data_IF_464738406707
#
_entry.id   IF_464738406707
#
_cell.length_a   1.000
_cell.length_b   1.000
_cell.length_c   1.000
_cell.angle_alpha   90.00
_cell.angle_beta   90.00
_cell.angle_gamma   90.00
#
_symmetry.space_group_name_H-M   'P 1'
#
loop_
_entity.id
_entity.type
_entity.pdbx_description
1 polymer ?
#
# COMPACT_ATOMS: atom_id res chain seq x y z
N UNK A 1 32.41 -0.38 3.98
CA UNK A 1 31.84 -1.81 4.45
C UNK A 1 32.66 -1.92 5.96
N UNK A 2 34.11 -2.09 5.77
CA UNK A 2 35.23 -1.70 7.33
C UNK A 2 34.81 -0.78 8.06
N UNK A 3 34.50 0.47 7.27
CA UNK A 3 34.09 1.53 8.10
C UNK A 3 32.90 1.62 8.31
N UNK A 4 31.89 0.97 8.18
CA UNK A 4 30.48 0.57 8.54
C UNK A 4 30.21 -0.50 9.54
N UNK A 5 31.75 -0.81 10.09
CA UNK A 5 31.54 -2.39 11.08
C UNK A 5 30.60 -3.66 10.54
N UNK A 6 30.66 -3.39 9.14
CA UNK A 6 30.12 -4.31 8.84
C UNK A 6 31.79 -5.78 8.75
N UNK A 7 31.43 -6.70 9.12
CA UNK A 7 32.83 -7.68 9.12
C UNK A 7 32.93 -8.05 8.11
N UNK A 8 34.04 -8.95 7.84
CA UNK A 8 33.99 -9.19 6.78
C UNK A 8 33.78 -10.67 6.03
N UNK A 9 32.99 -11.38 7.09
CA UNK A 9 32.23 -12.54 7.02
C UNK A 9 31.35 -12.43 5.82
N UNK A 10 30.47 -10.80 7.09
CA UNK A 10 29.15 -10.91 6.01
C UNK A 10 29.21 -10.51 4.88
N UNK A 11 30.29 -9.69 4.57
CA UNK A 11 30.70 -8.69 2.63
C UNK A 11 30.96 -9.90 1.74
N UNK A 12 31.81 -11.23 2.63
CA UNK A 12 31.90 -12.56 1.55
C UNK A 12 30.39 -13.22 1.23
N UNK A 13 29.72 -13.47 2.58
CA UNK A 13 28.53 -13.90 2.51
C UNK A 13 27.16 -13.68 1.28
N UNK A 14 27.44 -12.27 1.44
CA UNK A 14 26.38 -11.41 0.19
C UNK A 14 27.13 -11.34 -0.99
N UNK A 15 28.54 -10.95 -1.49
CA UNK A 15 29.08 -11.65 -2.85
C UNK A 15 28.85 -12.80 -2.95
N UNK A 16 29.06 -14.13 -2.08
CA UNK A 16 28.19 -15.46 -2.84
C UNK A 16 27.21 -15.49 -3.03
N UNK A 17 26.02 -14.53 -2.02
CA UNK A 17 24.60 -14.69 -2.39
C UNK A 17 24.62 -13.84 -4.23
N UNK A 18 24.76 -13.27 -4.65
CA UNK A 18 24.65 -12.26 -5.71
C UNK A 18 25.39 -13.28 -6.78
N UNK A 19 26.24 -13.94 -6.44
CA UNK A 19 27.08 -14.45 -7.79
C UNK A 19 25.64 -15.83 -7.66
N UNK A 20 25.22 -16.18 -6.98
CA UNK A 20 24.51 -17.58 -6.90
C UNK A 20 23.04 -17.10 -7.51
N UNK A 21 22.56 -15.95 -6.51
CA UNK A 21 20.96 -15.68 -7.12
C UNK A 21 20.57 -14.52 -8.40
N UNK A 22 22.30 -14.09 -8.49
CA UNK A 22 21.46 -13.02 -9.79
C UNK A 22 21.88 -11.54 -8.96
N UNK A 23 21.86 -10.59 -10.36
CA UNK A 23 21.49 -9.05 -9.99
C UNK A 23 20.75 -8.49 -8.63
N UNK A 24 21.21 -8.13 -7.65
CA UNK A 24 20.68 -7.50 -6.89
C UNK A 24 19.97 -6.35 -6.87
N UNK A 25 18.75 -6.03 -6.45
CA UNK A 25 18.35 -4.66 -6.07
C UNK A 25 18.78 -3.74 -5.48
N UNK A 26 19.08 -2.52 -5.39
CA UNK A 26 18.73 -1.87 -3.81
C UNK A 26 17.73 -2.05 -2.67
N UNK A 27 16.73 -2.38 -2.93
CA UNK A 27 15.90 -2.71 -2.33
C UNK A 27 16.27 -3.98 -1.30
N UNK A 28 16.50 -4.79 -1.96
CA UNK A 28 17.59 -6.08 -1.47
C UNK A 28 18.65 -5.81 -0.96
N UNK A 29 18.93 -4.70 -0.98
CA UNK A 29 20.58 -4.13 -0.64
C UNK A 29 20.15 -3.62 0.86
N UNK A 30 19.34 -2.58 0.63
CA UNK A 30 18.41 -2.05 2.04
C UNK A 30 17.98 -3.21 3.09
N UNK A 31 17.35 -4.14 2.39
CA UNK A 31 17.18 -5.51 3.37
C UNK A 31 17.96 -6.29 4.07
N UNK A 32 19.11 -6.55 3.26
CA UNK A 32 20.38 -7.35 3.72
C UNK A 32 20.95 -6.33 4.64
N UNK A 33 21.43 -5.03 4.42
CA UNK A 33 21.53 -3.53 5.59
C UNK A 33 20.69 -3.99 6.98
N UNK A 34 19.49 -3.52 6.42
CA UNK A 34 18.62 -3.52 7.83
C UNK A 34 18.82 -4.80 9.27
N UNK A 35 19.12 -5.95 8.59
CA UNK A 35 19.44 -7.27 9.14
C UNK A 35 21.37 -7.17 9.78
N UNK A 36 22.21 -6.92 9.30
CA UNK A 36 23.47 -6.53 9.35
C UNK A 36 23.08 -5.44 10.40
N UNK A 37 22.56 -3.90 10.23
CA UNK A 37 22.69 -2.75 11.15
C UNK A 37 22.07 -3.16 12.61
N UNK A 38 20.80 -4.36 12.38
CA UNK A 38 20.47 -4.88 13.47
C UNK A 38 21.70 -5.12 14.75
N UNK A 39 22.61 -5.74 14.33
CA UNK A 39 23.75 -6.81 14.97
C UNK A 39 24.57 -5.56 15.02
N UNK A 40 24.45 -4.60 14.71
CA UNK A 40 25.90 -3.55 15.23
C UNK A 40 25.52 -2.12 15.58
N UNK A 41 23.97 -1.86 16.06
CA UNK A 41 23.37 -0.88 16.82
C UNK A 41 23.80 -1.08 18.65
N UNK A 42 24.27 -0.27 19.19
CA UNK A 42 24.89 -0.62 20.52
C UNK A 42 23.28 -0.07 21.08
N UNK A 43 23.27 -1.38 22.26
CA UNK A 43 21.95 -1.53 22.89
C UNK A 43 21.11 -0.30 23.58
N UNK A 44 21.89 1.01 23.32
CA UNK A 44 21.14 2.28 23.65
C UNK A 44 19.90 2.79 22.39
N UNK A 45 20.04 2.83 21.55
CA UNK A 45 19.72 3.76 20.58
C UNK A 45 18.84 2.62 19.37
N UNK A 46 17.92 1.34 19.92
CA UNK A 46 17.03 0.86 19.54
C UNK A 46 15.70 1.50 19.41
N UNK A 47 15.82 2.18 17.84
CA UNK A 47 14.59 2.54 17.59
C UNK A 47 13.72 1.27 17.29
N UNK A 48 13.99 0.38 17.52
CA UNK A 48 13.32 -1.04 16.98
C UNK A 48 11.94 -0.79 17.77
N UNK A 49 10.97 -0.82 16.28
CA UNK A 49 9.75 -0.56 17.21
C UNK A 49 9.34 -2.02 18.46
N UNK A 50 8.29 -1.93 18.94
CA UNK A 50 7.65 -3.01 19.90
C UNK A 50 7.12 -3.82 18.42
N UNK A 51 7.75 -4.81 18.34
CA UNK A 51 6.53 -6.15 17.59
C UNK A 51 7.34 -6.23 16.21
N UNK A 52 7.09 -5.17 15.52
CA UNK A 52 7.27 -5.64 14.03
C UNK A 52 8.81 -5.08 13.58
N UNK A 53 9.44 -5.69 12.61
CA UNK A 53 11.02 -5.05 12.59
C UNK A 53 10.50 -3.84 11.47
N UNK A 54 11.56 -2.75 11.76
CA UNK A 54 11.47 -1.78 10.83
C UNK A 54 12.34 -1.62 9.56
N UNK A 55 11.69 -1.14 8.19
CA UNK A 55 12.77 -0.62 7.41
C UNK A 55 13.84 0.12 7.58
N UNK A 56 15.03 0.15 7.31
CA UNK A 56 16.18 0.61 7.61
C UNK A 56 15.77 2.12 7.17
N UNK A 57 15.78 2.39 6.12
CA UNK A 57 15.78 4.13 6.08
C UNK A 57 14.28 4.86 6.89
N UNK A 58 13.38 4.14 6.97
CA UNK A 58 12.33 4.66 8.41
C UNK A 58 12.83 4.60 9.46
N UNK A 59 13.68 3.93 10.16
CA UNK A 59 14.02 3.35 11.37
C UNK A 59 15.31 4.24 12.13
N UNK A 60 15.67 4.70 10.88
CA UNK A 60 17.42 5.17 11.05
C UNK A 60 17.34 7.32 10.85
N UNK A 61 17.89 7.81 11.96
CA UNK A 61 18.44 9.17 11.54
C UNK A 61 18.72 9.68 10.21
N UNK A 62 18.14 10.95 9.59
CA UNK A 62 18.87 11.57 8.62
C UNK A 62 20.47 11.70 8.33
N UNK A 63 20.94 11.73 10.06
CA UNK A 63 22.77 11.97 9.71
C UNK A 63 23.13 10.73 9.50
N UNK A 64 22.51 9.44 10.02
CA UNK A 64 22.84 8.01 10.15
C UNK A 64 22.70 7.44 8.44
N UNK A 65 21.49 8.27 7.76
CA UNK A 65 20.78 7.52 6.33
C UNK A 65 22.32 8.46 4.84
N UNK A 66 22.47 9.48 5.76
CA UNK A 66 23.35 10.49 4.84
C UNK A 66 24.90 9.91 5.25
N UNK A 67 25.50 9.45 6.13
CA UNK A 67 26.76 8.84 6.42
C UNK A 67 27.07 7.37 5.37
N UNK A 68 25.91 6.38 5.89
CA UNK A 68 25.62 5.82 4.87
C UNK A 68 25.48 5.30 3.77
N UNK A 69 24.59 6.66 3.41
CA UNK A 69 24.50 6.95 1.84
C UNK A 69 26.02 7.71 1.06
N UNK A 70 26.86 8.60 1.87
CA UNK A 70 28.04 8.38 1.08
C UNK A 70 29.24 7.39 0.93
N UNK A 71 29.15 6.76 2.18
CA UNK A 71 29.83 5.55 2.12
C UNK A 71 29.84 4.23 0.58
N UNK A 72 28.40 4.57 0.39
CA UNK A 72 27.73 3.78 -0.70
C UNK A 72 28.58 4.39 -2.09
N UNK A 73 28.37 5.44 -2.25
CA UNK A 73 28.70 6.43 -2.89
C UNK A 73 30.70 6.20 -3.58
N UNK A 74 31.06 6.26 -2.41
CA UNK A 74 32.41 5.80 -2.20
C UNK A 74 32.79 4.26 -2.28
N UNK A 75 32.15 3.58 -1.94
CA UNK A 75 32.31 2.43 -2.48
C UNK A 75 31.88 1.67 -4.24
N UNK A 76 30.90 2.50 -4.39
CA UNK A 76 30.55 2.49 -5.98
C UNK A 76 31.51 2.96 -7.04
N UNK A 77 32.41 4.70 -6.43
CA UNK A 77 33.43 4.84 -7.40
C UNK A 77 34.97 3.91 -7.03
N UNK A 78 34.77 3.17 -6.10
CA UNK A 78 36.24 2.15 -5.90
C UNK A 78 35.92 1.32 -6.74
N UNK A 79 34.63 0.72 -6.52
CA UNK A 79 34.65 -0.75 -7.78
C UNK A 79 34.77 -0.18 -9.13
N UNK A 80 34.06 1.15 -9.99
CA UNK A 80 34.58 1.52 -11.21
C UNK A 80 35.82 1.40 -11.62
N UNK A 81 36.34 2.36 -10.64
CA UNK A 81 38.13 2.95 -10.74
C UNK A 81 39.21 1.28 -10.68
N UNK A 82 38.84 -0.19 -10.36
CA UNK A 82 39.13 -0.84 -10.32
C UNK A 82 38.64 -1.66 -11.18
N UNK A 83 37.58 -1.45 -11.98
CA UNK A 83 36.80 -2.25 -13.23
C UNK A 83 37.72 -2.16 -14.24
N UNK A 84 38.86 -0.95 -14.57
CA UNK A 84 39.55 -1.09 -15.73
C UNK A 84 40.47 -1.46 -15.88
N UNK A 85 40.88 -2.60 -15.01
CA UNK A 85 42.10 -3.61 -14.93
C UNK A 85 41.43 -4.99 -16.27
N UNK A 86 39.94 -5.37 -16.50
CA UNK A 86 40.33 -6.30 -17.65
C UNK A 86 39.79 -7.45 -16.94
N UNK A 87 39.58 -7.99 -16.32
CA UNK A 87 39.16 -9.23 -15.84
C UNK A 87 37.83 -9.59 -16.25
N UNK A 88 37.44 -11.05 -16.19
CA UNK A 88 36.14 -11.54 -16.85
C UNK A 88 35.37 -10.98 -15.88
N UNK A 89 35.24 -10.82 -14.06
CA UNK A 89 34.88 -10.30 -13.38
C UNK A 89 33.83 -9.09 -13.51
N UNK A 90 34.50 -8.04 -15.11
CA UNK A 90 34.33 -6.96 -14.92
C UNK A 90 32.60 -6.63 -15.36
N UNK A 91 32.02 -7.36 -15.97
CA UNK A 91 30.36 -6.99 -15.80
C UNK A 91 29.58 -7.19 -14.41
N UNK A 92 30.06 -7.80 -13.64
CA UNK A 92 29.63 -8.10 -12.27
C UNK A 92 30.00 -7.06 -11.28
N UNK A 93 31.35 -6.59 -11.55
CA UNK A 93 31.39 -4.93 -10.75
C UNK A 93 30.85 -4.03 -11.01
N UNK A 94 30.63 -3.92 -12.42
CA UNK A 94 29.45 -2.69 -12.96
C UNK A 94 28.51 -2.75 -12.30
N UNK A 95 28.01 -3.52 -12.03
CA UNK A 95 26.39 -4.05 -11.84
C UNK A 95 26.48 -3.76 -10.15
N UNK A 96 27.35 -4.23 -9.50
CA UNK A 96 27.45 -3.99 -7.95
C UNK A 96 27.52 -2.78 -7.84
N UNK A 97 28.29 -1.83 -8.69
CA UNK A 97 28.45 -0.20 -8.47
C UNK A 97 27.56 0.22 -9.09
N UNK A 98 26.56 -0.40 -9.85
CA UNK A 98 25.17 0.45 -10.02
C UNK A 98 24.36 0.24 -8.86
N UNK A 99 24.02 -1.17 -8.44
CA UNK A 99 23.47 -1.19 -6.88
C UNK A 99 23.73 -0.51 -6.36
N UNK A 100 24.86 -0.18 -5.61
CA UNK A 100 25.11 0.56 -4.73
C UNK A 100 25.30 2.31 -4.65
N UNK A 101 25.22 2.70 -5.92
CA UNK A 101 25.18 4.16 -6.79
C UNK A 101 23.12 4.66 -6.49
N UNK A 102 22.35 3.44 -6.46
CA UNK A 102 20.66 3.57 -6.37
C UNK A 102 20.81 3.67 -4.65
N UNK A 103 21.25 2.34 -4.30
CA UNK A 103 21.28 2.35 -2.73
C UNK A 103 21.91 3.37 -2.14
N UNK A 104 22.70 4.41 -2.47
CA UNK A 104 22.76 5.63 -2.05
C UNK A 104 22.09 6.50 -2.36
N UNK A 105 21.45 6.57 -3.47
CA UNK A 105 20.30 7.54 -3.77
C UNK A 105 19.40 7.52 -2.99
N UNK A 106 18.53 6.04 -2.66
CA UNK A 106 17.54 5.72 -2.11
C UNK A 106 17.92 5.92 -0.63
N UNK A 107 19.03 5.73 0.03
CA UNK A 107 19.70 6.46 1.17
C UNK A 107 19.64 8.15 1.63
N UNK A 108 19.90 8.96 0.49
CA UNK A 108 20.27 10.38 0.36
C UNK A 108 18.63 10.94 0.01
N UNK A 109 17.42 9.94 -0.17
CA UNK A 109 16.29 10.66 -0.50
C UNK A 109 15.58 10.46 0.77
N UNK A 110 15.89 9.34 1.39
CA UNK A 110 15.27 9.01 2.95
C UNK A 110 15.86 10.27 3.59
N UNK A 111 17.25 10.37 3.76
CA UNK A 111 18.02 11.32 4.73
C UNK A 111 17.20 12.76 4.75
N UNK A 112 16.57 13.34 3.19
CA UNK A 112 16.11 14.26 3.10
C UNK A 112 14.90 14.61 3.31
N UNK A 113 14.24 13.36 3.82
CA UNK A 113 12.92 13.96 5.14
C UNK A 113 13.73 13.81 6.73
N UNK A 114 13.42 15.16 7.05
CA UNK A 114 14.41 15.23 8.48
C UNK A 114 14.09 16.45 9.08
N UNK A 115 12.90 16.17 9.80
CA UNK A 115 11.76 17.20 10.40
C UNK A 115 10.74 16.36 11.10
N UNK A 116 10.81 15.63 12.25
CA UNK A 116 9.31 15.51 12.95
C UNK A 116 8.43 16.94 12.71
N UNK A 117 7.94 17.01 11.51
CA UNK A 117 7.03 18.37 11.78
C UNK A 117 5.86 17.51 12.53
N UNK A 118 5.63 18.54 13.45
CA UNK A 118 4.27 18.53 14.27
C UNK A 118 2.97 17.93 13.18
N UNK A 119 2.54 16.87 12.86
CA UNK A 119 1.81 16.97 11.71
C UNK A 119 0.81 18.02 11.34
N UNK A 120 0.97 18.35 9.76
CA UNK A 120 0.35 19.34 9.13
C UNK A 120 -1.21 18.96 9.70
N UNK A 121 -1.51 20.21 10.54
CA UNK A 121 -3.22 19.99 11.00
C UNK A 121 -3.85 18.34 10.85
N UNK A 122 -3.06 17.45 10.78
CA UNK A 122 -3.44 16.11 10.43
C UNK A 122 -4.76 16.04 11.23
N UNK A 123 -5.65 15.82 10.58
CA UNK A 123 -7.03 15.88 10.66
C UNK A 123 -7.81 14.53 11.08
N UNK A 124 -7.05 13.87 12.31
CA UNK A 124 -7.60 12.73 12.80
C UNK A 124 -8.65 13.06 13.37
N UNK A 125 -9.57 12.31 12.68
CA UNK A 125 -11.36 12.35 12.65
C UNK A 125 -11.66 10.39 13.02
N UNK A 126 -11.93 10.10 13.59
CA UNK A 126 -12.65 8.80 14.03
C UNK A 126 -14.41 9.01 13.99
N UNK A 127 -14.93 8.13 13.04
CA UNK A 127 -16.53 8.17 12.86
C UNK A 127 -16.86 7.22 13.21
N UNK A 128 -17.67 6.81 13.98
CA UNK A 128 -18.54 5.92 13.88
C UNK A 128 -20.27 6.04 13.64
N UNK A 129 -20.25 5.60 12.08
CA UNK A 129 -21.70 5.08 11.29
C UNK A 129 -22.17 3.80 11.83
N UNK A 130 -23.29 4.09 11.54
CA UNK A 130 -24.32 3.41 11.87
C UNK A 130 -23.97 1.66 11.16
N UNK A 131 -24.26 0.79 11.76
CA UNK A 131 -24.33 -0.46 11.05
C UNK A 131 -22.42 -0.89 11.29
N UNK A 132 -22.25 -0.56 12.75
CA UNK A 132 -20.18 -1.04 13.05
C UNK A 132 -19.62 -0.44 11.95
N UNK A 133 -20.00 0.48 11.33
CA UNK A 133 -18.90 1.02 10.53
C UNK A 133 -17.71 2.30 11.39
N UNK A 134 -16.54 2.29 11.19
CA UNK A 134 -15.52 3.15 12.11
C UNK A 134 -14.42 3.43 10.99
N UNK A 135 -14.52 4.66 10.41
CA UNK A 135 -13.53 4.94 9.64
C UNK A 135 -12.68 6.37 10.13
N UNK A 136 -11.52 5.93 10.57
CA UNK A 136 -10.11 6.68 10.80
C UNK A 136 -9.55 7.20 9.89
N UNK A 137 -9.84 8.48 9.73
CA UNK A 137 -9.07 9.15 8.58
C UNK A 137 -7.70 9.48 9.41
N UNK A 138 -6.41 9.33 8.96
CA UNK A 138 -5.31 9.82 9.41
C UNK A 138 -4.97 10.61 9.16
N UNK A 139 -4.86 10.93 7.74
CA UNK A 139 -4.42 12.42 7.13
C UNK A 139 -5.29 12.22 6.09
N UNK A 140 -5.54 13.94 5.99
CA UNK A 140 -6.25 14.64 4.58
C UNK A 140 -5.30 15.92 4.39
N UNK A 141 -5.91 15.78 3.19
CA UNK A 141 -5.35 17.47 2.40
C UNK A 141 -5.97 18.64 3.26
N UNK A 142 -5.27 19.93 3.39
CA UNK A 142 -5.81 20.61 4.15
C UNK A 142 -5.47 22.33 2.96
N UNK A 143 -6.52 22.54 2.10
CA UNK A 143 -6.21 23.93 1.19
C UNK A 143 -5.87 24.58 1.71
N UNK A 144 -6.24 25.14 3.15
CA UNK A 144 -5.94 26.51 4.02
C UNK A 144 -4.60 26.05 4.56
N UNK A 145 -4.17 25.37 4.92
CA UNK A 145 -2.61 24.47 5.40
C UNK A 145 -1.53 24.85 3.81
N UNK A 146 -2.20 25.09 2.33
CA UNK A 146 -1.61 24.62 0.96
C UNK A 146 -1.07 23.28 1.17
N UNK A 147 -1.61 22.05 1.40
CA UNK A 147 -1.91 20.96 1.78
C UNK A 147 -2.61 20.31 0.53
N UNK A 148 -2.47 20.41 -0.46
CA UNK A 148 -3.49 19.62 -1.90
C UNK A 148 -3.01 18.09 -1.75
N UNK A 149 -1.77 17.99 -1.43
CA UNK A 149 -1.18 16.22 -2.11
C UNK A 149 0.03 16.34 -1.13
N UNK A 150 0.70 14.78 -0.77
CA UNK A 150 1.54 14.43 -0.68
C UNK A 150 2.86 14.19 -2.18
N UNK A 151 3.94 14.22 -1.44
CA UNK A 151 5.04 13.17 -2.18
C UNK A 151 5.04 11.79 -1.64
N UNK A 152 5.54 10.99 -2.60
CA UNK A 152 4.94 9.83 -1.77
C UNK A 152 6.71 9.30 -1.54
N UNK A 153 7.18 8.93 -0.41
CA UNK A 153 7.87 7.87 0.15
C UNK A 153 7.89 6.34 0.65
N UNK A 154 8.52 4.99 0.23
CA UNK A 154 8.50 4.23 0.50
C UNK A 154 9.90 3.44 1.30
N UNK A 155 9.83 3.41 1.83
CA UNK A 155 10.56 2.34 2.72
C UNK A 155 10.14 0.90 3.05
N UNK A 156 10.73 0.06 2.59
CA UNK A 156 10.43 -1.58 2.21
C UNK A 156 11.15 -2.47 2.95
N UNK A 157 10.50 -3.55 3.70
CA UNK A 157 11.42 -4.04 4.17
C UNK A 157 10.31 -6.16 4.12
N UNK A 158 11.54 -6.92 3.60
CA UNK A 158 11.10 -8.23 3.36
C UNK A 158 10.93 -9.36 4.89
N UNK A 159 10.15 -8.74 5.28
CA UNK A 159 9.37 -9.37 6.49
C UNK A 159 8.26 -9.65 6.54
N UNK A 160 7.36 -11.43 6.24
CA UNK A 160 6.78 -11.24 6.11
C UNK A 160 4.78 -12.29 7.02
N UNK A 161 4.07 -11.92 7.31
CA UNK A 161 3.21 -12.27 8.35
C UNK A 161 2.23 -13.20 7.38
N UNK A 162 2.38 -14.57 7.78
CA UNK A 162 1.53 -15.55 7.30
C UNK A 162 1.13 -16.96 8.25
N UNK A 163 -0.05 -17.08 7.93
CA UNK A 163 -0.34 -18.25 9.22
C UNK A 163 0.11 -19.61 9.47
N UNK A 164 0.33 -20.15 10.43
CA UNK A 164 1.11 -21.31 10.53
C UNK A 164 0.16 -23.12 10.14
N UNK A 165 0.44 -23.34 8.91
CA UNK A 165 -0.32 -24.36 8.65
C UNK A 165 0.89 -25.56 9.27
N UNK A 166 0.12 -26.18 10.33
CA UNK A 166 0.75 -27.08 11.37
C UNK A 166 1.46 -28.53 10.48
N UNK A 167 1.29 -28.78 9.41
CA UNK A 167 1.99 -30.04 8.66
C UNK A 167 2.59 -29.75 7.95
N UNK A 168 3.48 -30.83 7.68
CA UNK A 168 4.64 -30.82 6.12
C UNK A 168 3.73 -31.90 5.33
N UNK A 169 2.65 -31.43 4.67
CA UNK A 169 2.28 -32.16 3.73
C UNK A 169 3.10 -31.79 2.31
N UNK A 170 2.81 -32.62 1.39
CA UNK A 170 3.92 -32.29 0.14
C UNK A 170 2.21 -31.87 -0.56
N UNK A 171 1.95 -30.28 -0.85
CA UNK A 171 1.50 -28.98 -1.41
C UNK A 171 1.19 -28.52 -0.48
N UNK A 172 1.35 -28.10 0.27
CA UNK A 172 1.30 -26.85 1.05
C UNK A 172 1.48 -25.42 0.71
N UNK A 173 0.46 -24.70 0.19
CA UNK A 173 0.83 -23.22 0.38
C UNK A 173 1.88 -22.62 -0.21
N UNK A 174 1.58 -22.03 -1.91
CA UNK A 174 2.88 -21.44 -2.55
C UNK A 174 4.01 -20.94 -2.04
N UNK A 175 2.90 -20.09 -1.08
CA UNK A 175 3.76 -19.13 -0.04
C UNK A 175 4.89 -19.58 0.90
N UNK A 176 4.88 -20.99 1.01
CA UNK A 176 5.90 -21.29 1.92
C UNK A 176 6.94 -22.15 1.12
N UNK A 177 6.81 -22.12 -0.09
CA UNK A 177 8.35 -22.38 -0.78
C UNK A 177 9.04 -21.05 -1.21
N UNK A 178 8.98 -20.21 -0.93
CA UNK A 178 9.55 -18.66 -1.27
C UNK A 178 10.91 -18.43 -0.07
N UNK A 179 12.25 -18.56 -0.57
CA UNK A 179 13.45 -18.26 -0.58
C UNK A 179 13.68 -18.39 1.19
N UNK A 180 15.13 -19.21 1.25
CA UNK A 180 16.10 -19.58 2.11
C UNK A 180 16.57 -17.46 2.68
N UNK A 181 16.34 -17.37 4.16
CA UNK A 181 16.23 -16.27 4.61
C UNK A 181 15.74 -15.13 5.24
N UNK A 182 14.28 -15.52 4.45
CA UNK A 182 12.86 -14.81 4.65
C UNK A 182 12.92 -14.69 5.82
N UNK A 183 12.81 -13.38 6.78
CA UNK A 183 11.81 -13.11 8.02
C UNK A 183 10.96 -13.57 7.90
N UNK A 184 10.17 -14.25 9.11
CA UNK A 184 8.73 -14.53 8.64
C UNK A 184 8.14 -14.65 10.25
N UNK A 185 7.34 -13.94 10.32
CA UNK A 185 5.86 -13.96 11.72
C UNK A 185 4.87 -14.98 11.21
N UNK A 186 5.26 -15.59 12.03
CA UNK A 186 3.93 -16.57 12.26
C UNK A 186 2.22 -16.26 13.03
N UNK A 187 1.56 -15.74 12.01
CA UNK A 187 0.10 -15.60 12.66
C UNK A 187 -0.72 -17.11 13.02
N UNK A 188 -0.51 -17.42 14.58
CA UNK A 188 -1.45 -18.19 15.35
C UNK A 188 -2.70 -18.56 14.56
N UNK A 189 -2.99 -19.87 13.65
CA UNK A 189 -4.10 -20.19 13.40
C UNK A 189 -4.33 -21.81 13.77
N UNK A 190 -5.70 -21.84 14.53
CA UNK A 190 -6.50 -22.89 14.80
C UNK A 190 -6.25 -24.26 13.71
N UNK A 191 -6.32 -25.89 14.32
CA UNK A 191 -6.25 -26.36 13.10
C UNK A 191 -7.29 -26.74 12.21
N UNK A 192 -8.72 -26.06 13.10
CA UNK A 192 -9.58 -25.80 11.95
C UNK A 192 -10.19 -24.82 11.32
N UNK A 193 -9.47 -23.44 11.41
CA UNK A 193 -8.51 -22.26 10.75
C UNK A 193 -8.15 -22.48 9.59
N UNK A 194 -6.73 -23.77 9.73
CA UNK A 194 -5.75 -24.07 9.07
C UNK A 194 -6.68 -24.99 7.97
N UNK A 195 -7.58 -25.74 8.38
CA UNK A 195 -7.97 -26.76 7.50
C UNK A 195 -8.92 -25.51 5.93
N UNK A 196 -10.26 -24.84 6.76
CA UNK A 196 -10.56 -23.88 5.89
C UNK A 196 -9.39 -23.44 4.46
N UNK A 197 -8.47 -22.77 5.23
CA UNK A 197 -7.79 -22.10 4.34
C UNK A 197 -7.07 -23.26 3.31
N UNK A 198 -6.61 -24.44 3.90
CA UNK A 198 -6.06 -25.32 2.96
C UNK A 198 -7.19 -25.38 2.01
N UNK A 199 -8.09 -26.02 2.43
CA UNK A 199 -9.68 -26.32 1.39
C UNK A 199 -9.64 -25.49 0.20
N UNK A 200 -10.08 -23.90 0.87
CA UNK A 200 -9.67 -22.75 -0.09
C UNK A 200 -8.83 -22.64 -0.93
N UNK A 201 -7.55 -23.10 -0.47
CA UNK A 201 -5.98 -22.55 -1.48
C UNK A 201 -5.73 -23.91 -2.55
N UNK A 202 -6.88 -25.12 -2.28
CA UNK A 202 -6.82 -26.09 -3.09
C UNK A 202 -7.31 -26.10 -4.47
N UNK A 203 -8.06 -24.81 -4.55
CA UNK A 203 -9.41 -24.08 -5.30
C UNK A 203 -8.04 -24.18 -6.65
N UNK A 204 -7.78 -24.61 -7.84
CA UNK A 204 -6.35 -23.58 -8.61
C UNK A 204 -6.96 -22.27 -9.16
N UNK A 205 -8.22 -21.80 -8.73
CA UNK A 205 -8.14 -20.11 -9.06
C UNK A 205 -8.08 -19.35 -7.83
N UNK A 206 -7.94 -20.21 -6.81
CA UNK A 206 -7.48 -19.22 -5.33
C UNK A 206 -6.07 -19.40 -5.44
N UNK A 207 -5.60 -18.28 -5.25
CA UNK A 207 -3.80 -18.21 -5.13
C UNK A 207 -3.70 -17.25 -3.48
N UNK A 208 -2.93 -17.72 -2.98
CA UNK A 208 -2.66 -16.74 -1.67
C UNK A 208 -1.04 -15.82 -2.19
N UNK A 209 -1.58 -14.59 -2.74
CA UNK A 209 -1.08 -13.67 -3.14
C UNK A 209 0.08 -12.86 -1.65
N UNK A 210 1.14 -12.50 -2.17
CA UNK A 210 1.56 -11.71 -1.03
C UNK A 210 1.39 -9.93 -1.56
N UNK A 211 0.60 -9.45 0.11
CA UNK A 211 -0.04 -8.29 -0.32
C UNK A 211 0.96 -7.28 0.42
N UNK A 212 0.51 -6.26 0.06
CA UNK A 212 1.57 -5.17 1.26
C UNK A 212 0.94 -4.92 2.62
N UNK A 213 1.64 -4.72 3.56
CA UNK A 213 1.46 -4.39 4.71
C UNK A 213 2.12 -3.28 5.45
N UNK A 214 1.25 -2.55 6.15
CA UNK A 214 1.36 -0.76 6.47
C UNK A 214 1.46 -1.16 7.83
N UNK A 215 3.50 -0.94 8.46
CA UNK A 215 3.94 -1.08 9.20
C UNK A 215 3.97 -0.23 10.34
N UNK A 216 3.81 1.33 9.69
CA UNK A 216 4.18 2.67 10.43
C UNK A 216 3.81 3.58 9.15
N UNK A 217 3.76 4.82 9.45
CA UNK A 217 4.00 5.89 8.53
C UNK A 217 4.28 7.21 9.36
N UNK A 218 4.94 8.09 8.56
CA UNK A 218 4.74 9.68 9.35
C UNK A 218 4.61 10.36 7.79
N UNK A 219 4.23 11.72 8.20
CA UNK A 219 4.10 12.73 7.51
C UNK A 219 5.54 13.46 7.54
N UNK A 220 6.31 14.33 6.77
CA UNK A 220 8.04 14.78 6.76
C UNK A 220 7.94 16.07 5.98
N UNK A 221 8.78 16.89 6.04
CA UNK A 221 9.00 17.96 5.02
C UNK A 221 10.44 17.46 4.32
N UNK A 222 10.49 17.70 2.70
CA UNK A 222 11.49 17.36 2.12
C UNK A 222 12.16 18.59 2.55
N UNK A 223 13.45 17.98 2.98
CA UNK A 223 14.28 19.84 3.41
C UNK A 223 15.44 20.30 1.90
N UNK A 224 14.64 19.44 0.92
CA UNK A 224 15.06 20.21 -0.49
C UNK A 224 14.54 21.24 -1.24
N UNK A 225 13.10 20.42 -0.62
CA UNK A 225 11.92 21.28 -2.01
C UNK A 225 11.12 21.69 -1.07
N UNK A 226 10.80 21.84 0.54
CA UNK A 226 9.92 22.30 1.50
C UNK A 226 8.58 21.72 0.99
N UNK A 227 8.30 20.11 0.33
CA UNK A 227 7.08 19.71 -0.21
C UNK A 227 6.78 19.27 0.98
N UNK A 228 5.71 18.93 1.52
CA UNK A 228 5.06 17.56 2.53
C UNK A 228 5.44 16.26 1.98
N UNK A 229 5.31 15.56 2.83
CA UNK A 229 5.93 13.87 1.87
C UNK A 229 5.58 12.99 2.56
N UNK A 230 4.37 11.91 2.49
CA UNK A 230 3.80 11.00 2.88
C UNK A 230 4.86 9.56 3.41
N UNK A 231 5.65 9.52 4.29
CA UNK A 231 6.08 8.04 4.39
C UNK A 231 5.47 7.16 4.85
N UNK A 232 6.17 6.00 4.40
CA UNK A 232 5.15 4.88 4.08
C UNK A 232 6.35 3.83 4.64
N UNK A 233 5.94 2.97 5.73
CA UNK A 233 6.86 1.83 6.24
C UNK A 233 5.96 0.50 5.52
N UNK A 234 6.75 -0.07 4.95
CA UNK A 234 5.68 -1.45 4.27
C UNK A 234 6.72 -2.50 4.52
N UNK A 235 5.76 -3.73 4.52
CA UNK A 235 6.34 -5.41 4.45
C UNK A 235 5.72 -5.68 3.79
N UNK A 236 5.03 -7.19 4.33
CA UNK A 236 4.77 -8.13 3.26
C UNK A 236 3.75 -9.05 4.58
N UNK A 237 2.30 -9.23 3.88
CA UNK A 237 1.58 -9.91 4.52
C UNK A 237 0.96 -11.38 3.39
N UNK A 238 0.21 -12.09 3.41
CA UNK A 238 -0.44 -12.99 2.50
C UNK A 238 -1.52 -13.08 2.85
N UNK A 239 -2.68 -13.35 1.42
CA UNK A 239 -4.37 -12.89 1.11
C UNK A 239 -4.75 -13.98 2.53
N UNK A 240 -3.69 -15.31 2.66
CA UNK A 240 -4.03 -16.56 3.85
C UNK A 240 -4.34 -15.70 5.33
N UNK A 241 -3.02 -14.88 5.63
CA UNK A 241 -3.13 -13.94 6.79
C UNK A 241 -4.56 -12.82 6.74
N UNK A 242 -4.25 -12.44 5.86
CA UNK A 242 -5.40 -11.02 5.51
C UNK A 242 -7.07 -12.02 5.55
N UNK A 243 -7.18 -12.94 5.12
CA UNK A 243 -8.58 -13.32 5.69
C UNK A 243 -8.80 -14.30 6.95
N UNK A 244 -7.34 -14.50 7.40
CA UNK A 244 -7.54 -14.47 8.76
C UNK A 244 -7.72 -13.31 10.18
N UNK A 245 -7.42 -12.39 9.47
CA UNK A 245 -6.98 -11.17 10.82
C UNK A 245 -8.17 -10.00 10.36
N UNK A 246 -8.89 -9.54 8.76
CA UNK A 246 -9.38 -8.67 8.74
C UNK A 246 -11.05 -8.92 8.37
N UNK A 247 -10.84 -10.31 7.65
CA UNK A 247 -12.64 -10.81 7.23
C UNK A 247 -12.75 -11.90 8.22
N UNK A 248 -13.91 -11.56 9.34
CA UNK A 248 -14.55 -12.23 10.09
C UNK A 248 -15.42 -13.15 9.88
N UNK A 249 -15.95 -12.89 8.40
CA UNK A 249 -16.70 -14.01 7.58
C UNK A 249 -16.72 -15.43 6.94
N UNK A 250 -14.96 -15.43 6.76
CA UNK A 250 -13.90 -16.46 6.44
C UNK A 250 -14.56 -17.47 7.52
N UNK A 251 -14.57 -17.42 8.72
CA UNK A 251 -14.83 -18.35 9.99
C UNK A 251 -16.07 -18.57 10.81
N UNK A 252 -17.10 -17.93 9.91
CA UNK A 252 -18.21 -17.93 10.93
C UNK A 252 -19.20 -19.32 11.17
N UNK A 253 -18.70 -20.27 10.30
CA UNK A 253 -19.25 -21.18 10.39
C UNK A 253 -18.89 -22.23 11.73
N UNK A 254 -16.96 -21.60 12.15
CA UNK A 254 -16.80 -22.53 12.98
C UNK A 254 -17.29 -22.50 14.32
N UNK A 255 -17.92 -22.96 14.42
CA UNK A 255 -18.37 -23.01 15.97
C UNK A 255 -16.89 -23.18 17.35
N UNK A 256 -16.68 -21.96 17.91
CA UNK A 256 -15.52 -22.09 18.93
C UNK A 256 -15.39 -23.81 19.66
N UNK A 257 -14.70 -24.10 19.59
CA UNK A 257 -14.54 -25.40 19.85
C UNK A 257 -14.57 -24.87 21.96
N UNK A 258 -15.46 -26.09 22.63
CA UNK A 258 -15.35 -25.73 24.20
C UNK A 258 -14.09 -24.96 24.65
N UNK A 259 -13.97 -23.92 25.05
CA UNK A 259 -12.72 -23.30 26.05
C UNK A 259 -12.24 -22.29 25.06
N UNK A 260 -12.48 -22.21 23.31
CA UNK A 260 -11.04 -21.58 22.71
C UNK A 260 -12.60 -20.27 22.49
N UNK A 261 -11.69 -19.07 22.62
CA UNK A 261 -12.59 -18.27 22.38
C UNK A 261 -12.61 -17.33 20.94
N UNK A 262 -13.15 -17.10 19.87
CA UNK A 262 -13.28 -17.15 18.64
C UNK A 262 -12.75 -16.23 18.31
N UNK A 263 -11.32 -15.99 17.27
CA UNK A 263 -10.57 -14.99 17.32
C UNK A 263 -10.73 -13.56 16.87
N UNK A 264 -10.37 -12.20 17.35
CA UNK A 264 -11.24 -11.35 17.36
C UNK A 264 -10.73 -11.21 15.90
N UNK A 265 -11.13 -11.35 14.31
CA UNK A 265 -10.50 -10.17 13.34
C UNK A 265 -10.37 -8.89 13.41
N UNK A 266 -9.29 -8.30 13.85
CA UNK A 266 -9.55 -7.13 13.99
C UNK A 266 -8.05 -6.00 13.00
N UNK A 267 -7.65 -6.57 12.48
CA UNK A 267 -6.88 -6.56 11.05
C UNK A 267 -5.20 -5.73 11.65
N UNK A 268 -5.41 -6.15 13.17
CA UNK A 268 -4.07 -5.46 13.97
C UNK A 268 -2.56 -6.37 13.23
N UNK A 269 -2.74 -7.23 13.08
CA UNK A 269 -1.32 -8.49 12.45
C UNK A 269 -1.03 -7.91 11.58
N UNK A 270 -2.25 -8.70 10.45
CA UNK A 270 -1.85 -8.33 8.95
C UNK A 270 -1.78 -7.20 8.27
N UNK A 271 -2.09 -5.84 8.93
CA UNK A 271 -2.45 -4.47 8.79
C UNK A 271 -1.90 -4.14 7.15
N UNK A 272 -3.00 -4.96 6.45
CA UNK A 272 -3.46 -4.98 4.68
C UNK A 272 -3.34 -3.43 4.63
N UNK A 273 -2.81 -3.24 3.55
CA UNK A 273 -2.72 -1.87 2.79
C UNK A 273 -3.20 -1.73 1.38
N UNK A 274 -4.36 -1.52 1.40
CA UNK A 274 -5.08 -1.23 -0.32
C UNK A 274 -5.36 0.23 -0.70
N UNK A 275 -5.04 0.36 -1.96
CA UNK A 275 -4.85 1.51 -2.60
C UNK A 275 -6.09 1.67 -3.44
N UNK A 276 -6.47 3.11 -3.55
CA UNK A 276 -7.83 3.45 -3.76
C UNK A 276 -7.53 5.01 -4.38
N UNK A 277 -7.96 5.08 -5.67
CA UNK A 277 -8.33 6.43 -6.65
C UNK A 277 -9.19 6.65 -7.02
N UNK A 278 -9.84 8.31 -6.36
CA UNK A 278 -11.26 8.48 -7.21
C UNK A 278 -10.29 9.09 -8.38
N UNK A 279 -11.18 9.04 -9.74
CA UNK A 279 -11.03 10.01 -10.92
C UNK A 279 -11.95 10.75 -10.69
N UNK A 280 -11.25 11.97 -11.37
CA UNK A 280 -11.95 13.34 -11.72
C UNK A 280 -11.97 14.00 -13.05
N UNK A 281 -13.06 13.70 -13.72
CA UNK A 281 -13.11 13.89 -15.20
C UNK A 281 -12.86 15.45 -15.28
N UNK A 282 -13.00 15.69 -16.72
CA UNK A 282 -12.84 17.28 -17.19
C UNK A 282 -14.13 17.66 -16.91
N UNK A 283 -15.21 17.00 -17.42
CA UNK A 283 -16.94 17.90 -16.75
C UNK A 283 -16.73 17.70 -14.66
N UNK A 284 -15.40 17.61 -14.47
CA UNK A 284 -15.69 17.49 -13.33
C UNK A 284 -16.54 16.94 -11.96
N UNK A 285 -16.62 15.33 -12.63
CA UNK A 285 -17.10 14.66 -11.86
C UNK A 285 -16.09 13.59 -10.99
N UNK A 286 -16.53 13.33 -10.20
CA UNK A 286 -16.11 12.36 -9.00
C UNK A 286 -16.57 10.84 -9.63
N UNK A 287 -16.27 9.97 -9.84
CA UNK A 287 -16.10 8.59 -10.58
C UNK A 287 -16.23 7.56 -9.70
N UNK A 288 -17.17 7.06 -9.94
CA UNK A 288 -17.21 5.54 -8.78
C UNK A 288 -17.71 4.43 -9.28
N UNK A 289 -17.13 3.37 -9.54
CA UNK A 289 -17.02 2.00 -10.34
C UNK A 289 -18.10 0.71 -9.05
N UNK A 290 -18.99 0.69 -10.35
CA UNK A 290 -19.93 -0.35 -9.72
C UNK A 290 -19.03 -1.60 -9.81
N UNK A 291 -19.16 -2.49 -8.32
CA UNK A 291 -18.53 -3.81 -8.63
C UNK A 291 -19.66 -4.98 -8.95
N UNK A 292 -19.34 -5.82 -9.77
CA UNK A 292 -19.74 -7.26 -10.13
C UNK A 292 -20.46 -7.51 -8.77
N UNK A 293 -21.85 -8.49 -9.03
CA UNK A 293 -22.15 -8.95 -7.85
C UNK A 293 -21.64 -10.47 -7.34
N UNK A 294 -20.80 -10.29 -8.30
CA UNK A 294 -19.91 -11.83 -7.97
C UNK A 294 -18.12 -11.60 -7.37
N UNK A 295 -17.56 -9.89 -7.53
CA UNK A 295 -16.83 -9.61 -6.44
C UNK A 295 -16.67 -10.75 -5.15
N UNK A 296 -15.44 -10.76 -5.15
CA UNK A 296 -14.94 -11.68 -3.50
C UNK A 296 -15.22 -10.82 -2.66
N UNK A 297 -15.16 -9.23 -2.68
CA UNK A 297 -15.14 -8.35 -1.90
C UNK A 297 -16.24 -7.17 -1.89
N UNK A 298 -17.49 -6.94 -1.15
CA UNK A 298 -17.83 -5.77 -1.20
C UNK A 298 -19.46 -5.99 -2.53
N UNK A 299 -19.60 -7.00 -2.83
CA UNK A 299 -20.16 -7.21 -3.92
C UNK A 299 -21.56 -6.72 -4.57
N UNK A 300 -21.75 -5.66 -5.72
CA UNK A 300 -22.85 -5.13 -5.75
C UNK A 300 -22.88 -3.51 -5.31
N UNK A 301 -21.79 -3.28 -4.81
CA UNK A 301 -21.55 -1.84 -4.18
C UNK A 301 -20.80 -1.16 -4.85
N UNK A 302 -20.33 0.39 -4.95
CA UNK A 302 -19.62 1.27 -5.73
C UNK A 302 -18.16 1.23 -4.96
N UNK A 303 -17.42 0.72 -5.47
CA UNK A 303 -15.85 1.22 -5.04
C UNK A 303 -15.15 2.64 -5.82
N UNK A 304 -14.30 2.96 -5.65
CA UNK A 304 -13.65 3.79 -6.06
C UNK A 304 -13.46 3.58 -7.82
N UNK A 305 -13.43 4.03 -8.42
CA UNK A 305 -12.89 4.00 -10.22
C UNK A 305 -12.14 3.13 -10.28
N UNK A 306 -10.64 3.34 -9.84
CA UNK A 306 -9.81 2.38 -9.47
C UNK A 306 -9.49 2.08 -8.19
N UNK A 307 -9.41 0.61 -7.61
CA UNK A 307 -8.95 0.18 -6.26
C UNK A 307 -8.05 -1.27 -7.03
N UNK A 308 -7.42 -0.97 -6.19
CA UNK A 308 -6.12 -2.57 -6.07
C UNK A 308 -5.45 -2.52 -4.89
N UNK A 309 -4.71 -4.02 -4.65
CA UNK A 309 -3.52 -4.31 -4.02
C UNK A 309 -2.19 -3.98 -4.84
N UNK A 310 -1.19 -3.73 -4.11
CA UNK A 310 0.20 -4.31 -4.67
C UNK A 310 0.99 -5.22 -5.06
N UNK A 311 0.99 -5.69 -6.13
CA UNK A 311 1.72 -6.90 -6.81
C UNK A 311 2.96 -6.90 -6.51
N UNK A 312 3.36 -7.29 -4.60
CA UNK A 312 4.62 -7.14 -4.60
C UNK A 312 5.46 -8.06 -5.23
N UNK A 313 4.95 -9.50 -5.57
CA UNK A 313 5.86 -10.40 -6.18
C UNK A 313 5.24 -10.34 -7.77
N UNK A 314 6.24 -10.66 -8.64
CA UNK A 314 5.64 -11.11 -10.51
C UNK A 314 4.63 -12.51 -10.09
N UNK A 315 3.81 -12.61 -11.19
CA UNK A 315 3.28 -13.74 -11.43
C UNK A 315 3.42 -14.30 -12.54
N UNK A 316 2.81 -15.02 -12.96
CA UNK A 316 2.40 -15.39 -14.72
C UNK A 316 1.55 -14.54 -15.17
N UNK A 317 2.29 -13.76 -16.12
CA UNK A 317 1.84 -12.27 -17.07
C UNK A 317 1.34 -10.62 -16.35
N UNK A 318 1.74 -10.98 -14.85
CA UNK A 318 2.06 -9.94 -13.98
C UNK A 318 2.92 -9.46 -13.41
N UNK A 319 3.50 -8.55 -13.76
CA UNK A 319 5.04 -7.97 -13.41
C UNK A 319 4.67 -7.33 -11.65
N UNK A 320 5.59 -7.34 -10.93
CA UNK A 320 5.53 -6.31 -10.10
C UNK A 320 5.43 -4.98 -9.80
N UNK A 321 4.50 -4.65 -8.89
CA UNK A 321 4.67 -2.88 -9.10
C UNK A 321 5.81 -2.45 -8.16
N UNK A 322 6.55 -2.47 -8.35
CA UNK A 322 8.40 -2.02 -8.00
C UNK A 322 9.08 -1.08 -9.05
N UNK A 323 9.58 -0.05 -8.26
CA UNK A 323 10.61 0.71 -9.31
C UNK A 323 11.20 -0.11 -10.27
N UNK A 324 12.03 0.97 -10.86
CA UNK A 324 13.47 0.31 -11.03
C UNK A 324 14.31 0.05 -10.23
N UNK A 325 14.48 0.12 -8.79
CA UNK A 325 15.32 -0.05 -7.38
C UNK A 325 14.67 -1.35 -6.46
N UNK A 326 13.80 -1.56 -6.97
CA UNK A 326 12.69 -2.94 -6.73
C UNK A 326 11.96 -2.60 -5.41
N UNK A 327 11.68 -0.96 -4.55
CA UNK A 327 10.70 -0.63 -4.28
C UNK A 327 9.18 -0.72 -4.63
N UNK A 328 8.62 -1.14 -3.76
CA UNK A 328 7.00 -0.80 -4.21
C UNK A 328 6.55 0.80 -4.64
N UNK A 329 6.05 0.62 -5.45
CA UNK A 329 5.39 2.18 -5.92
C UNK A 329 3.81 1.83 -6.03
N UNK A 330 2.92 2.33 -5.35
CA UNK A 330 1.93 2.52 -5.19
C UNK A 330 1.01 3.28 -5.79
N UNK A 331 1.84 4.07 -7.27
CA UNK A 331 1.38 4.62 -8.32
C UNK A 331 1.51 4.00 -9.01
N UNK A 332 2.38 3.20 -9.33
CA UNK A 332 2.58 2.56 -10.35
C UNK A 332 1.45 1.38 -10.29
N UNK A 333 0.84 0.42 -9.32
CA UNK A 333 0.24 -0.26 -8.82
C UNK A 333 -1.54 0.34 -9.43
N UNK A 334 -1.41 1.54 -8.98
CA UNK A 334 -2.99 2.20 -9.36
C UNK A 334 -3.22 2.83 -10.93
N UNK A 335 -2.00 2.94 -11.83
CA UNK A 335 -1.95 3.31 -13.03
C UNK A 335 -2.28 1.93 -13.66
N UNK A 336 -1.52 0.30 -12.92
CA UNK A 336 -1.65 -0.76 -13.58
C UNK A 336 -3.55 -0.77 -13.29
N UNK A 337 -3.93 -1.21 -12.07
CA UNK A 337 -5.93 -1.46 -11.65
C UNK A 337 -6.25 -0.48 -13.11
N UNK A 338 -5.94 1.12 -13.36
CA UNK A 338 -6.68 2.13 -14.13
C UNK A 338 -6.79 1.46 -15.62
N UNK A 339 -5.61 0.45 -15.96
CA UNK A 339 -5.66 0.15 -17.24
C UNK A 339 -6.17 -1.31 -17.26
N UNK A 340 -6.57 -1.45 -16.54
CA UNK A 340 -6.71 -3.25 -16.24
C UNK A 340 -8.33 -3.28 -15.76
N UNK A 341 -8.69 -2.49 -15.26
CA UNK A 341 -10.05 -2.04 -14.73
C UNK A 341 -10.93 -1.59 -16.17
N UNK A 342 -10.25 0.03 -15.80
CA UNK A 342 -10.94 0.70 -16.76
C UNK A 342 -10.75 1.01 -18.60
N UNK A 343 -9.31 0.16 -18.42
CA UNK A 343 -8.55 0.96 -19.95
C UNK A 343 -8.13 2.20 -20.33
N UNK A 344 -7.89 2.73 -18.86
CA UNK A 344 -7.51 4.23 -19.07
C UNK A 344 -5.75 4.51 -18.93
N UNK A 345 -5.13 4.25 -19.75
CA UNK A 345 -3.89 4.79 -19.51
C UNK A 345 -3.28 5.96 -18.26
N UNK A 346 -2.84 5.63 -17.17
CA UNK A 346 -2.08 6.61 -16.52
C UNK A 346 -0.80 6.55 -16.50
N UNK A 347 -0.25 8.02 -16.51
CA UNK A 347 1.11 7.95 -15.89
C UNK A 347 1.45 8.30 -14.42
N UNK A 348 1.46 7.64 -13.58
CA UNK A 348 1.74 7.27 -12.23
C UNK A 348 2.03 8.53 -11.58
N UNK A 349 2.92 9.36 -12.34
CA UNK A 349 2.96 10.68 -11.85
C UNK A 349 1.57 11.97 -11.79
N UNK A 350 0.79 11.33 -12.62
CA UNK A 350 -1.07 11.75 -12.33
C UNK A 350 -1.49 11.88 -11.46
N UNK A 351 -0.68 10.51 -11.28
CA UNK A 351 -1.48 10.29 -9.20
C UNK A 351 -0.85 10.62 -8.02
N UNK A 352 -2.17 11.22 -8.05
CA UNK A 352 -1.97 12.62 -6.27
C UNK A 352 -2.29 12.02 -5.06
N UNK A 353 -1.19 11.61 -4.23
CA UNK A 353 -1.32 10.98 -2.81
C UNK A 353 -2.37 11.86 -2.08
N UNK A 354 -3.33 11.63 -1.55
CA UNK A 354 -4.09 12.56 -1.12
C UNK A 354 -3.92 12.06 0.53
N UNK A 355 -3.79 11.13 1.49
CA UNK A 355 -3.44 10.90 2.53
C UNK A 355 -3.86 9.17 2.80
N UNK A 356 -4.01 8.86 4.24
CA UNK A 356 -3.65 7.88 4.93
C UNK A 356 -5.42 7.49 6.04
N UNK A 357 -6.01 6.40 5.41
CA UNK A 357 -7.46 6.34 6.43
C UNK A 357 -6.95 4.85 7.13
N UNK A 358 -7.68 4.56 7.67
CA UNK A 358 -8.49 3.14 8.19
C UNK A 358 -9.80 2.83 7.78
N UNK A 359 -10.11 1.62 7.65
CA UNK A 359 -11.80 1.29 8.11
C UNK A 359 -11.85 -0.05 8.82
N UNK A 360 -12.97 -0.01 9.51
CA UNK A 360 -13.98 -1.15 9.66
C UNK A 360 -15.12 -1.24 9.62
N UNK A 361 -15.62 -2.15 8.68
CA UNK A 361 -17.23 -2.71 8.35
C UNK A 361 -17.21 -3.91 8.72
N UNK A 362 -18.76 -4.04 9.07
CA UNK A 362 -19.18 -5.28 9.27
C UNK A 362 -18.34 -7.02 8.78
N UNK A 363 -17.91 -6.59 7.36
CA UNK A 363 -17.42 -7.37 6.93
C UNK A 363 -15.98 -7.96 6.65
N UNK A 364 -15.17 -6.42 6.89
CA UNK A 364 -13.46 -6.11 7.00
C UNK A 364 -13.10 -4.94 7.79
N UNK A 365 -12.36 -5.71 8.67
CA UNK A 365 -11.59 -5.04 9.86
C UNK A 365 -10.31 -4.58 9.68
N UNK A 366 -9.88 -3.41 10.16
CA UNK A 366 -8.74 -2.97 10.76
C UNK A 366 -7.87 -2.34 9.41
N UNK A 367 -8.37 -2.32 7.85
CA UNK A 367 -7.61 -2.19 6.97
C UNK A 367 -7.01 -0.85 6.48
N UNK A 368 -6.23 -0.80 6.15
CA UNK A 368 -5.44 0.38 5.89
C UNK A 368 -5.77 0.94 4.35
N UNK A 369 -5.72 2.37 4.21
CA UNK A 369 -6.30 2.81 3.01
C UNK A 369 -5.53 3.89 2.51
N UNK A 370 -4.53 3.42 1.23
CA UNK A 370 -3.76 5.52 0.83
C UNK A 370 -4.38 5.48 -0.29
N UNK A 371 -5.29 7.21 0.22
CA UNK A 371 -5.83 7.67 -0.90
C UNK A 371 -5.19 8.27 -1.88
N UNK A 372 -6.00 7.97 -2.63
CA UNK A 372 -5.32 9.00 -3.96
C UNK A 372 -6.58 9.89 -5.16
N UNK A 373 -6.14 10.33 -5.53
CA UNK A 373 -7.08 10.94 -6.97
C UNK A 373 -5.99 11.24 -8.14
N UNK A 374 -6.43 11.23 -9.31
CA UNK A 374 -6.12 11.90 -10.79
C UNK A 374 -7.13 12.56 -11.24
N UNK A 375 -6.59 13.57 -12.26
CA UNK A 375 -7.44 14.06 -12.72
C UNK A 375 -7.73 13.82 -14.21
N UNK A 376 -8.40 13.53 -15.49
CA UNK A 376 -8.69 13.00 -16.31
C UNK A 376 -8.41 14.16 -17.53
N UNK A 377 -8.51 13.79 -18.52
CA UNK A 377 -8.66 14.86 -20.03
C UNK A 377 -9.98 14.34 -20.59
N UNK A 378 -10.73 13.42 -20.28
CA UNK A 378 -11.69 12.63 -20.30
C UNK A 378 -12.97 13.00 -19.74
N UNK A 379 -14.07 12.87 -20.51
CA UNK A 379 -15.13 13.43 -19.57
C UNK A 379 -16.20 12.19 -18.82
N UNK A 380 -16.35 12.45 -17.84
CA UNK A 380 -17.14 10.66 -17.72
C UNK A 380 -18.30 9.75 -18.27
N UNK A 381 -18.69 10.39 -19.50
CA UNK A 381 -18.80 9.73 -20.48
C UNK A 381 -18.19 8.76 -21.34
N UNK A 382 -17.10 9.58 -21.55
CA UNK A 382 -15.61 9.29 -22.28
C UNK A 382 -15.33 7.97 -21.26
N UNK A 383 -14.61 8.29 -20.78
CA UNK A 383 -14.60 6.79 -19.32
C UNK A 383 -15.21 5.60 -19.32
N UNK A 384 -16.35 6.46 -19.36
CA UNK A 384 -17.40 4.59 -19.91
C UNK A 384 -17.11 4.06 -20.61
N UNK A 385 -16.89 4.72 -21.65
CA UNK A 385 -16.37 4.07 -23.11
C UNK A 385 -15.19 3.29 -23.34
N UNK A 386 -14.34 4.09 -22.60
CA UNK A 386 -12.77 3.40 -22.68
C UNK A 386 -12.88 2.01 -21.93
N UNK A 387 -13.97 1.36 -21.06
CA UNK A 387 -13.55 0.09 -20.44
C UNK A 387 -14.14 -1.10 -21.30
N UNK A 388 -14.34 -0.70 -22.56
CA UNK A 388 -14.29 -1.67 -23.82
C UNK A 388 -12.40 -2.13 -23.97
N UNK A 389 -11.85 -1.07 -23.25
CA UNK A 389 -10.44 -1.11 -23.59
C UNK A 389 -10.10 -2.05 -22.06
N UNK A 390 -10.48 -2.18 -21.09
CA UNK A 390 -10.02 -3.08 -20.34
C UNK A 390 -9.44 -4.58 -20.32
N UNK A 391 -8.63 -4.98 -19.45
CA UNK A 391 -8.27 -5.81 -19.62
C UNK A 391 -9.33 -7.48 -19.09
N UNK A 392 -9.96 -8.76 -19.90
CA UNK A 392 -11.22 -8.99 -19.46
C UNK A 392 -10.57 -9.80 -18.83
N UNK A 393 -8.96 -10.64 -18.85
CA UNK A 393 -8.73 -11.43 -17.65
C UNK A 393 -8.95 -10.74 -16.26
N UNK A 394 -8.21 -9.55 -15.95
CA UNK A 394 -7.69 -9.27 -14.80
C UNK A 394 -8.28 -8.34 -13.88
N UNK A 395 -8.67 -7.37 -14.51
CA UNK A 395 -9.73 -6.33 -13.77
C UNK A 395 -10.87 -6.06 -14.61
N UNK A 396 -11.73 -6.28 -15.70
CA UNK A 396 -12.63 -6.30 -16.29
C UNK A 396 -13.84 -6.71 -15.70
N UNK A 397 -13.49 -7.77 -15.27
CA UNK A 397 -14.07 -9.31 -14.61
C UNK A 397 -15.14 -8.41 -12.78
N UNK A 398 -14.00 -8.03 -12.38
CA UNK A 398 -14.64 -6.88 -10.82
C UNK A 398 -15.61 -5.81 -11.39
N UNK A 399 -15.76 -5.52 -12.56
CA UNK A 399 -16.37 -4.51 -12.28
C UNK A 399 -18.38 -5.02 -13.25
N UNK A 400 -19.10 -4.16 -12.56
CA UNK A 400 -20.45 -4.23 -12.50
C UNK A 400 -20.93 -3.56 -13.87
N UNK A 401 -22.27 -3.35 -13.90
CA UNK A 401 -22.92 -3.10 -15.53
C UNK A 401 -22.56 -1.54 -15.42
N UNK A 402 -22.52 0.22 -14.41
CA UNK A 402 -22.52 1.05 -14.55
C UNK A 402 -21.43 1.84 -13.44
N UNK A 403 -21.17 3.40 -13.86
CA UNK A 403 -20.17 3.97 -12.80
C UNK A 403 -21.24 5.16 -12.72
N UNK A 404 -21.14 5.51 -11.42
CA UNK A 404 -21.30 6.73 -10.88
C UNK A 404 -20.95 8.06 -10.93
N UNK A 405 -21.28 8.98 -12.01
CA UNK A 405 -21.00 9.93 -12.15
C UNK A 405 -21.43 11.37 -11.05
N UNK A 406 -20.64 11.91 -9.96
CA UNK A 406 -21.13 12.58 -8.84
C UNK A 406 -20.57 13.95 -9.06
N UNK A 407 -21.08 15.11 -8.85
CA UNK A 407 -20.53 16.45 -9.22
C UNK A 407 -19.33 16.98 -8.13
N UNK A 408 -18.44 17.05 -8.85
CA UNK A 408 -17.26 17.73 -7.80
C UNK A 408 -17.87 19.34 -7.70
N UNK A 409 -17.70 19.44 -6.31
CA UNK A 409 -18.15 20.88 -5.56
C UNK A 409 -17.09 21.85 -6.52
N UNK A 410 -18.01 23.35 -6.28
CA UNK A 410 -17.50 24.33 -7.11
C UNK A 410 -17.55 25.59 -5.68
N UNK A 411 -18.57 25.32 -4.85
CA UNK A 411 -18.85 26.23 -4.23
C UNK A 411 -18.77 25.22 -2.54
N UNK A 412 -18.54 26.35 -1.19
CA UNK A 412 -18.62 25.64 -0.11
C UNK A 412 -20.11 25.27 0.45
N UNK A 413 -20.91 25.94 -0.07
CA UNK A 413 -22.44 25.34 0.39
C UNK A 413 -22.39 23.69 -0.19
N UNK A 414 -21.90 23.45 -1.55
CA UNK A 414 -22.09 21.99 -2.13
C UNK A 414 -21.41 21.20 -1.26
N UNK A 415 -20.37 21.26 -0.54
CA UNK A 415 -19.63 20.03 0.44
C UNK A 415 -20.13 19.58 0.95
N UNK A 416 -21.17 20.29 2.11
CA UNK A 416 -21.57 19.31 3.46
C UNK A 416 -22.70 18.25 2.53
N UNK A 417 -23.61 18.21 1.43
CA UNK A 417 -24.48 17.55 0.97
C UNK A 417 -23.70 16.44 0.53
N UNK A 418 -22.57 16.43 -0.20
CA UNK A 418 -21.93 15.32 -0.72
C UNK A 418 -20.91 14.73 0.19
N UNK A 419 -20.43 15.33 1.18
CA UNK A 419 -19.84 14.65 2.16
C UNK A 419 -20.81 13.79 3.24
N UNK A 420 -22.09 14.27 3.49
CA UNK A 420 -23.11 13.29 4.39
C UNK A 420 -23.64 12.05 2.87
N UNK A 421 -23.64 12.37 2.17
CA UNK A 421 -23.82 10.97 0.95
C UNK A 421 -22.85 10.11 1.26
N UNK A 422 -21.82 10.87 0.91
CA UNK A 422 -19.82 9.90 0.87
C UNK A 422 -20.35 8.90 2.15
N UNK A 423 -20.50 9.40 3.44
CA UNK A 423 -20.31 9.05 4.88
C UNK A 423 -21.51 8.05 4.81
N UNK A 424 -22.97 7.76 4.23
CA UNK A 424 -23.78 7.71 4.79
C UNK A 424 -24.35 6.49 3.65
N UNK A 425 -24.33 6.98 2.47
CA UNK A 425 -24.70 6.01 1.11
C UNK A 425 -23.89 4.65 1.56
N UNK A 426 -24.96 3.95 1.40
CA UNK A 426 -25.24 2.80 1.58
C UNK A 426 -24.73 1.43 0.52
N UNK A 427 -24.95 2.05 -0.83
CA UNK A 427 -24.37 1.61 -1.91
C UNK A 427 -22.62 1.68 -2.21
N UNK A 428 -22.16 2.60 -1.37
CA UNK A 428 -20.48 2.87 -1.53
C UNK A 428 -20.23 2.09 -0.63
N UNK A 429 -18.87 1.43 -0.59
CA UNK A 429 -17.82 0.49 -0.54
C UNK A 429 -17.00 1.70 0.76
N UNK A 430 -16.25 0.68 1.81
CA UNK A 430 -15.56 2.55 2.47
C UNK A 430 -14.19 2.95 1.94
N UNK A 431 -13.85 1.99 0.76
CA UNK A 431 -12.67 2.52 0.18
C UNK A 431 -13.15 3.68 -1.13
N UNK A 432 -14.37 3.27 -1.34
CA UNK A 432 -15.22 5.04 -2.21
C UNK A 432 -15.37 6.15 -1.54
N UNK A 433 -15.62 5.64 -0.18
CA UNK A 433 -16.21 6.86 0.67
C UNK A 433 -15.13 7.95 1.15
N UNK A 434 -14.34 6.94 1.44
CA UNK A 434 -12.99 8.05 2.25
C UNK A 434 -12.09 8.62 1.41
N UNK A 435 -11.92 7.75 0.12
CA UNK A 435 -11.21 8.61 -0.85
C UNK A 435 -11.99 9.68 -1.50
N UNK A 436 -13.21 9.53 -2.01
CA UNK A 436 -14.31 10.25 -2.47
C UNK A 436 -14.05 11.96 -1.26
N UNK A 437 -13.77 11.54 0.37
CA UNK A 437 -13.80 12.70 0.97
C UNK A 437 -12.80 13.28 1.07
N UNK A 438 -11.57 12.61 1.04
CA UNK A 438 -9.93 13.09 0.73
C UNK A 438 -10.08 13.27 -0.67
N UNK A 439 -10.76 13.33 -2.35
CA UNK A 439 -10.41 13.82 -3.03
C UNK A 439 -11.25 15.51 -2.63
N UNK A 440 -12.52 15.53 -1.84
CA UNK A 440 -13.24 16.85 -1.89
C UNK A 440 -12.71 17.54 -0.99
N UNK A 441 -11.85 16.82 -0.22
CA UNK A 441 -11.16 17.87 1.19
C UNK A 441 -9.65 18.61 0.24
N UNK A 442 -8.93 17.70 -1.14
CA UNK A 442 -8.48 18.42 -1.72
C UNK A 442 -8.85 19.43 -2.55
N UNK A 443 -9.97 19.71 -2.56
CA UNK A 443 -10.58 20.67 -3.72
C UNK A 443 -10.88 21.71 -2.18
N UNK A 444 -11.29 21.83 -1.72
CA UNK A 444 -12.25 22.57 -0.91
C UNK A 444 -12.06 21.99 0.27
N UNK A 445 -12.13 23.26 1.35
CA UNK A 445 -12.01 23.23 2.65
C UNK A 445 -12.84 22.34 3.53
N UNK A 446 -12.26 21.54 4.20
CA UNK A 446 -13.06 20.43 5.25
C UNK A 446 -12.62 20.67 6.24
N UNK A 447 -13.47 20.46 7.49
CA UNK A 447 -13.11 20.76 8.86
C UNK A 447 -13.47 19.78 9.90
N UNK A 448 -12.37 18.97 10.34
CA UNK A 448 -12.77 18.10 11.37
C UNK A 448 -14.27 17.73 12.14
N UNK A 449 -14.89 18.91 12.93
CA UNK A 449 -16.11 19.39 13.20
C UNK A 449 -16.92 18.87 12.55
N UNK A 450 -16.52 19.31 10.99
CA UNK A 450 -17.87 19.13 10.06
C UNK A 450 -17.66 17.91 9.61
N UNK A 451 -16.86 16.73 9.64
CA UNK A 451 -17.11 15.21 9.41
C UNK A 451 -17.47 14.70 10.34
N UNK A 452 -17.28 15.07 11.82
CA UNK A 452 -18.51 14.55 12.80
C UNK A 452 -19.59 14.85 13.45
N UNK A 453 -19.97 16.54 12.69
CA UNK A 453 -21.49 16.63 12.84
C UNK A 453 -22.09 15.92 11.79
N UNK A 454 -21.60 16.05 10.63
CA UNK A 454 -22.41 14.61 9.57
C UNK A 454 -22.52 13.62 9.88
N UNK A 455 -21.07 12.51 10.39
CA UNK A 455 -21.39 11.23 10.67
C UNK A 455 -22.33 11.08 12.07
N UNK A 456 -22.74 12.21 12.74
CA UNK A 456 -23.76 12.17 13.91
C UNK A 456 -25.18 12.51 13.84
N UNK A 457 -25.08 12.86 12.04
CA UNK A 457 -26.50 12.91 11.63
C UNK A 457 -27.25 12.14 11.05
N UNK A 458 -28.64 12.15 10.79
CA UNK A 458 -29.19 11.50 9.75
C UNK A 458 -29.09 11.90 8.70
N UNK A 459 -28.48 10.63 7.53
CA UNK A 459 -27.99 11.04 6.24
C UNK A 459 -28.65 11.61 5.04
N UNK A 460 -29.23 12.53 5.59
CA UNK A 460 -30.33 13.64 4.43
C UNK A 460 -29.88 14.26 3.38
N UNK A 461 -28.35 14.07 3.05
CA UNK A 461 -27.75 14.51 1.96
C UNK A 461 -28.48 13.49 0.87
N UNK A 462 -29.07 14.36 0.14
CA UNK A 462 -29.41 14.09 -1.46
C UNK A 462 -28.45 14.68 -2.28
N UNK A 463 -27.58 14.06 -3.20
CA UNK A 463 -26.67 14.58 -4.39
C UNK A 463 -27.21 14.53 -5.65
N UNK A 464 -27.44 15.10 -6.17
CA UNK A 464 -27.67 14.76 -7.94
C UNK A 464 -26.57 13.87 -7.91
N UNK A 465 -26.57 12.61 -9.03
CA UNK A 465 -25.74 11.64 -9.53
C UNK A 465 -26.07 11.24 -10.78
N UNK A 466 -25.21 10.69 -11.85
CA UNK A 466 -25.24 10.63 -12.85
C UNK A 466 -24.99 8.76 -12.70
N UNK A 467 -26.10 7.93 -13.36
CA UNK A 467 -25.52 6.57 -13.50
C UNK A 467 -25.26 6.17 -14.98
N UNK A 468 -24.07 5.93 -15.40
CA UNK A 468 -23.62 5.67 -16.49
C UNK A 468 -23.37 4.24 -17.19
N UNK A 469 -24.42 3.53 -18.06
CA UNK A 469 -24.00 2.18 -18.08
C UNK A 469 -22.92 2.13 -19.00
N UNK A 470 -22.11 1.08 -18.54
CA UNK A 470 -20.89 0.86 -18.98
C UNK A 470 -21.41 -0.21 -20.72
N UNK A 471 -20.54 -0.02 -21.59
CA UNK A 471 -20.45 -0.47 -23.15
C UNK A 471 -19.77 -1.46 -22.90
N UNK A 472 -20.04 -2.55 -23.19
CA UNK A 472 -18.73 -3.73 -22.84
C UNK A 472 -18.57 -4.54 -24.53
#
# INVERSE_FOLDING_TARGET
>A
MRDLGIVPQESKRRVQSIAENGPATAADELNWLATVYRGLAPSGNQVCGKGNPMPLTFATSSAALLGLSQAYARYAAKLRSGSFLGTATAPLIVHEAQTALETSTVLASAASGGGAETPCRCMNVHLKLPGNRTFDLWQLPDVEAGTLAYDLFVSYRRHRIAPIFHEAGPGNSPVAIEADGLETECLPATPAEAEILRKKFRDPRVFDSVLPSLVDWRTERDNGNGRLRLHLAMAETTYSAVLTDNYPETFKDLRPSPGVLPRSADGKNSKLLTLSTVLVTADRKLLFAGRSKNAGSHAGLFGPAVNGNLELRPRDGILSDADMRGIPDPRRALAREAQEELGINLDPQQIRILGLAKFTVETERGTHLLMSSSHLAQTAAEVADCVRLADPLEGRWELGGEILAVPLPTEACEVDPLLSWLLHNPRLTPHAALTGIATVASQLRVKPDQLLRLASGDGDGTVPFETIPLKW
#
